data_IF_716410136718
#
_entry.id   IF_716410136718
#
_cell.length_a   1.000
_cell.length_b   1.000
_cell.length_c   1.000
_cell.angle_alpha   90.00
_cell.angle_beta   90.00
_cell.angle_gamma   90.00
#
_symmetry.space_group_name_H-M   'P 1'
#
loop_
_entity.id
_entity.type
_entity.pdbx_description
1 polymer ?
#
# COMPACT_ATOMS: atom_id res chain seq x y z
N UNK A 1 -3.59 15.73 -6.73
CA UNK A 1 -1.69 15.40 -6.88
C UNK A 1 -1.42 16.65 -7.55
N UNK A 2 -0.34 16.89 -7.57
CA UNK A 2 0.26 18.10 -8.33
C UNK A 2 0.57 17.53 -10.06
N UNK A 3 0.59 18.70 -10.70
CA UNK A 3 1.04 18.10 -12.08
C UNK A 3 1.93 17.37 -12.48
N UNK A 4 2.97 17.82 -11.61
CA UNK A 4 4.22 16.84 -11.81
C UNK A 4 4.22 15.06 -11.77
N UNK A 5 3.73 15.19 -10.43
CA UNK A 5 3.23 13.65 -9.70
C UNK A 5 2.44 13.07 -10.60
N UNK A 6 1.57 13.71 -11.53
CA UNK A 6 0.44 12.98 -12.46
C UNK A 6 1.04 12.38 -13.81
N UNK A 7 2.03 13.25 -14.17
CA UNK A 7 2.63 13.43 -15.33
C UNK A 7 3.47 12.42 -15.74
N UNK A 8 4.68 12.01 -14.60
CA UNK A 8 4.93 10.83 -14.03
C UNK A 8 4.53 9.73 -13.91
N UNK A 9 3.61 9.42 -13.18
CA UNK A 9 3.00 8.42 -12.65
C UNK A 9 2.28 7.99 -13.93
N UNK A 10 1.68 8.68 -14.86
CA UNK A 10 0.87 8.40 -16.16
C UNK A 10 2.03 7.97 -17.42
N UNK A 11 3.34 7.82 -17.24
CA UNK A 11 4.09 7.01 -17.48
C UNK A 11 4.17 5.75 -17.62
N UNK A 12 3.53 5.34 -16.45
CA UNK A 12 3.27 3.94 -16.26
C UNK A 12 2.66 2.86 -17.30
N UNK A 13 2.69 1.64 -16.76
CA UNK A 13 1.46 1.17 -17.26
C UNK A 13 -0.24 1.26 -17.05
N UNK A 14 0.06 1.85 -16.05
CA UNK A 14 -1.17 2.40 -15.16
C UNK A 14 -1.85 1.33 -14.11
N UNK A 15 -3.30 1.20 -13.79
CA UNK A 15 -4.17 0.58 -12.58
C UNK A 15 -4.28 -0.49 -13.40
N UNK A 16 -4.51 -2.04 -13.06
CA UNK A 16 -5.12 -2.63 -13.48
C UNK A 16 -6.04 -3.92 -12.25
N UNK A 17 -7.05 -4.47 -12.57
CA UNK A 17 -8.05 -4.99 -11.33
C UNK A 17 -7.94 -6.24 -12.44
N UNK A 18 -7.85 -7.37 -11.07
CA UNK A 18 -8.26 -9.01 -11.38
C UNK A 18 -8.81 -9.17 -10.55
N UNK A 19 -9.23 -10.62 -10.65
CA UNK A 19 -10.17 -11.38 -9.61
C UNK A 19 -9.45 -12.85 -9.21
N UNK A 20 -9.25 -12.64 -8.19
CA UNK A 20 -9.04 -14.39 -6.96
C UNK A 20 -8.86 -15.36 -8.11
N UNK A 21 -9.51 -15.96 -9.05
CA UNK A 21 -9.79 -16.65 -10.22
C UNK A 21 -9.05 -16.53 -11.16
N UNK A 22 -8.58 -15.04 -12.36
CA UNK A 22 -7.92 -14.96 -13.26
C UNK A 22 -6.23 -14.76 -12.26
N UNK A 23 -6.38 -14.04 -11.03
CA UNK A 23 -4.89 -13.60 -10.49
C UNK A 23 -4.04 -12.98 -11.08
N UNK A 24 -3.05 -12.19 -10.64
CA UNK A 24 -2.71 -11.01 -10.92
C UNK A 24 -1.68 -11.17 -12.51
N UNK A 25 -1.36 -12.65 -12.92
CA UNK A 25 -0.75 -13.02 -13.67
C UNK A 25 -1.30 -13.03 -15.27
N UNK A 26 -2.86 -12.47 -14.85
CA UNK A 26 -3.70 -12.54 -16.55
C UNK A 26 -2.89 -11.06 -17.08
N UNK A 27 -2.32 -10.35 -16.41
CA UNK A 27 -1.37 -9.13 -16.44
C UNK A 27 0.02 -9.51 -17.31
N UNK A 28 0.15 -9.65 -18.79
CA UNK A 28 1.53 -9.65 -19.27
C UNK A 28 3.41 -9.64 -18.84
N UNK A 29 2.72 -8.32 -18.12
CA UNK A 29 4.18 -8.14 -17.25
C UNK A 29 4.40 -9.26 -16.07
N UNK A 30 3.45 -9.99 -15.81
CA UNK A 30 3.35 -11.13 -14.67
C UNK A 30 3.16 -12.23 -15.10
N UNK A 31 2.92 -12.49 -16.38
CA UNK A 31 3.36 -13.43 -17.04
C UNK A 31 3.97 -14.53 -16.57
N UNK A 32 5.09 -14.62 -15.94
CA UNK A 32 6.11 -15.40 -15.55
C UNK A 32 5.92 -15.69 -13.83
N UNK A 33 4.81 -14.74 -13.40
CA UNK A 33 4.60 -15.30 -11.56
C UNK A 33 3.26 -16.41 -12.13
N UNK A 34 2.98 -16.81 -12.82
CA UNK A 34 1.89 -17.44 -13.00
C UNK A 34 1.99 -19.07 -11.83
N UNK A 35 1.53 -19.57 -11.36
CA UNK A 35 1.37 -20.71 -10.27
C UNK A 35 1.28 -21.96 -11.19
N UNK A 36 2.41 -22.39 -11.68
CA UNK A 36 1.94 -23.88 -12.49
C UNK A 36 1.81 -24.94 -12.10
N UNK A 37 1.37 -26.26 -12.41
CA UNK A 37 1.14 -26.66 -11.99
C UNK A 37 1.85 -27.77 -10.97
N UNK A 38 3.11 -27.85 -11.53
CA UNK A 38 4.20 -28.47 -10.57
C UNK A 38 4.51 -27.74 -9.80
N UNK A 39 4.59 -25.79 -9.60
CA UNK A 39 5.00 -25.22 -8.54
C UNK A 39 3.57 -24.80 -7.16
N UNK A 40 2.59 -25.86 -7.40
CA UNK A 40 1.53 -25.50 -6.42
C UNK A 40 1.96 -25.82 -5.40
N UNK A 41 1.82 -25.26 -4.08
CA UNK A 41 2.47 -25.25 -3.09
C UNK A 41 3.61 -25.01 -2.61
N UNK A 42 5.04 -24.96 -3.62
CA UNK A 42 5.98 -24.98 -3.51
C UNK A 42 6.71 -23.55 -4.30
N UNK A 43 7.88 -23.18 -3.53
CA UNK A 43 8.09 -22.28 -4.02
C UNK A 43 9.82 -22.33 -4.24
N UNK A 44 10.42 -23.66 -4.19
CA UNK A 44 11.65 -24.27 -4.46
C UNK A 44 12.34 -24.64 -5.90
N UNK A 45 13.49 -24.15 -6.38
CA UNK A 45 14.09 -24.64 -7.18
C UNK A 45 13.42 -23.65 -8.72
N UNK A 46 13.03 -24.07 -9.94
CA UNK A 46 12.06 -23.34 -10.92
C UNK A 46 11.13 -22.63 -10.46
N UNK A 47 10.29 -23.18 -9.52
CA UNK A 47 9.16 -22.51 -8.75
C UNK A 47 9.59 -20.98 -7.60
N UNK A 48 10.71 -20.51 -7.54
CA UNK A 48 11.19 -19.64 -6.85
C UNK A 48 10.42 -18.52 -7.60
N UNK A 49 10.42 -18.48 -8.43
CA UNK A 49 9.71 -17.01 -9.33
C UNK A 49 8.48 -16.87 -9.15
N UNK A 50 7.24 -17.66 -8.46
CA UNK A 50 6.19 -17.98 -8.46
C UNK A 50 5.78 -17.48 -6.93
N UNK A 51 7.03 -17.20 -6.21
CA UNK A 51 6.32 -16.96 -4.98
C UNK A 51 6.77 -15.63 -4.63
N UNK A 52 6.39 -14.46 -3.80
CA UNK A 52 6.75 -13.48 -3.23
C UNK A 52 8.29 -14.10 -2.06
N UNK A 53 8.86 -12.84 -1.81
CA UNK A 53 10.20 -13.06 -1.20
C UNK A 53 9.93 -13.36 0.35
N UNK A 54 8.54 -13.18 0.76
CA UNK A 54 8.06 -14.20 2.29
C UNK A 54 8.12 -15.21 2.22
N UNK A 55 7.40 -16.05 0.57
CA UNK A 55 7.14 -17.23 0.48
C UNK A 55 5.46 -17.22 0.31
N UNK A 56 4.64 -16.04 0.01
CA UNK A 56 3.69 -16.69 -0.25
C UNK A 56 3.04 -16.36 -1.85
N UNK A 57 2.55 -17.26 -2.55
CA UNK A 57 2.21 -17.73 -3.99
C UNK A 57 1.64 -16.01 -4.72
N UNK A 58 1.91 -16.09 -5.64
CA UNK A 58 1.57 -14.55 -6.24
C UNK A 58 0.30 -14.84 -7.03
N UNK A 59 -0.54 -15.97 -7.03
CA UNK A 59 -1.74 -16.55 -6.66
C UNK A 59 -2.64 -16.18 -5.83
N UNK A 60 -2.26 -15.47 -5.05
CA UNK A 60 -2.94 -15.63 -2.99
C UNK A 60 -2.82 -14.23 -2.57
N UNK A 61 -1.85 -13.37 -3.44
CA UNK A 61 -2.03 -12.05 -3.19
C UNK A 61 -2.95 -11.37 -3.80
N UNK A 62 -3.37 -10.13 -2.80
CA UNK A 62 -4.17 -9.10 -2.84
C UNK A 62 -3.47 -7.89 -3.98
N UNK A 63 -2.39 -7.79 -4.15
CA UNK A 63 -2.04 -6.60 -5.17
C UNK A 63 -0.46 -7.14 -5.70
N UNK A 64 -0.21 -6.42 -6.43
CA UNK A 64 1.26 -6.20 -6.55
C UNK A 64 1.79 -4.98 -7.89
N UNK A 65 2.57 -4.51 -7.32
CA UNK A 65 3.12 -2.98 -8.05
C UNK A 65 4.69 -3.01 -8.70
N UNK A 66 4.14 -3.26 -10.04
CA UNK A 66 6.27 -3.01 -11.10
C UNK A 66 5.77 -2.00 -11.52
N UNK A 67 6.22 -1.98 -13.06
CA UNK A 67 5.21 -1.16 -14.45
C UNK A 67 3.84 -0.62 -14.26
N UNK A 68 2.68 -1.99 -13.31
CA UNK A 68 1.80 -1.30 -13.51
C UNK A 68 0.87 -1.65 -11.77
N UNK A 69 0.31 -0.81 -11.47
CA UNK A 69 -0.46 -1.14 -10.17
C UNK A 69 -1.29 -1.91 -10.08
N UNK A 70 -1.44 -2.99 -9.83
CA UNK A 70 -2.48 -4.06 -9.92
C UNK A 70 -3.19 -4.56 -8.40
N UNK A 71 -4.54 -4.90 -7.98
CA UNK A 71 -5.22 -4.79 -7.41
C UNK A 71 -6.55 -5.81 -7.19
N UNK A 72 -7.06 -6.89 -6.26
CA UNK A 72 -7.50 -7.68 -6.35
C UNK A 72 -9.39 -6.77 -6.21
N UNK A 73 -10.40 -7.36 -7.14
CA UNK A 73 -11.47 -6.91 -7.36
C UNK A 73 -12.26 -7.10 -5.89
N UNK A 74 -11.83 -8.26 -5.28
CA UNK A 74 -12.79 -8.60 -4.13
C UNK A 74 -12.38 -7.52 -2.95
N UNK A 75 -11.46 -7.00 -2.96
CA UNK A 75 -11.10 -6.01 -1.69
C UNK A 75 -11.25 -4.51 -2.34
N UNK A 76 -11.58 -4.03 -3.39
CA UNK A 76 -11.84 -2.75 -3.43
C UNK A 76 -13.80 -3.00 -3.40
N UNK A 77 -14.06 -3.89 -3.98
CA UNK A 77 -15.57 -4.04 -4.29
C UNK A 77 -16.50 -4.45 -3.10
N UNK A 78 -15.87 -4.93 -1.89
CA UNK A 78 -16.20 -5.27 -0.60
C UNK A 78 -16.79 -6.67 -0.87
N UNK A 79 -16.09 -7.49 -1.40
CA UNK A 79 -16.90 -9.27 -2.21
C UNK A 79 -16.59 -9.88 -0.53
N UNK A 80 -17.31 -10.68 -0.26
CA UNK A 80 -17.41 -11.93 0.85
C UNK A 80 -16.01 -12.74 0.56
N UNK A 81 -15.31 -12.76 -0.21
CA UNK A 81 -14.06 -13.22 -0.61
C UNK A 81 -12.88 -12.48 -0.41
N UNK A 82 -12.91 -10.94 -0.42
CA UNK A 82 -11.56 -10.72 0.11
C UNK A 82 -11.03 -11.12 1.52
N UNK A 83 -9.79 -10.92 1.28
CA UNK A 83 -9.24 -11.74 1.93
C UNK A 83 -8.49 -10.86 3.15
N UNK A 84 -8.90 -9.53 3.28
CA UNK A 84 -8.81 -9.01 3.95
C UNK A 84 -10.16 -8.83 5.04
N UNK A 85 -11.19 -9.31 4.48
CA UNK A 85 -12.32 -8.91 5.19
C UNK A 85 -12.95 -7.26 5.45
N UNK A 86 -12.65 -7.09 4.24
CA UNK A 86 -12.90 -5.37 4.11
C UNK A 86 -12.50 -4.38 5.30
N UNK A 87 -11.57 -5.15 5.71
CA UNK A 87 -10.37 -3.99 7.13
C UNK A 87 -9.69 -3.40 6.24
N UNK A 88 -9.69 -3.18 4.65
CA UNK A 88 -8.54 -2.83 4.18
C UNK A 88 -8.89 -2.43 2.51
N UNK A 89 -8.43 -1.62 1.86
CA UNK A 89 -8.51 -0.96 0.69
C UNK A 89 -7.14 -1.62 -0.34
N UNK A 90 -6.87 -2.43 -0.76
CA UNK A 90 -5.42 -2.48 -1.47
C UNK A 90 -4.99 -1.60 -2.23
N UNK A 91 -6.21 -1.29 -3.47
CA UNK A 91 -6.05 -0.56 -4.47
C UNK A 91 -4.98 0.90 -3.99
N UNK A 92 -5.34 1.48 -2.70
CA UNK A 92 -4.64 2.96 -2.14
C UNK A 92 -3.38 2.18 -1.99
N UNK A 93 -2.66 0.97 -1.65
CA UNK A 93 -1.51 0.69 -1.19
C UNK A 93 -0.69 0.55 -2.58
N UNK A 94 -0.97 -0.41 -3.35
CA UNK A 94 -0.43 -0.49 -4.70
C UNK A 94 -0.31 0.76 -5.38
N UNK A 95 -2.03 1.96 -5.65
CA UNK A 95 -1.23 2.71 -6.07
C UNK A 95 -0.52 3.58 -5.44
N UNK A 96 -0.41 3.45 -4.47
CA UNK A 96 0.89 4.18 -3.26
C UNK A 96 2.15 4.16 -3.84
N UNK A 97 2.65 2.59 -3.93
CA UNK A 97 3.60 2.20 -4.44
C UNK A 97 4.00 2.76 -5.73
N UNK A 98 3.33 2.62 -7.15
CA UNK A 98 3.58 3.21 -8.13
C UNK A 98 3.79 4.91 -8.47
N UNK A 99 2.71 5.55 -7.16
CA UNK A 99 3.47 6.93 -6.82
C UNK A 99 4.32 7.10 -6.56
N UNK A 100 5.08 6.04 -6.04
CA UNK A 100 6.24 6.29 -4.99
C UNK A 100 7.43 6.00 -6.23
N UNK A 101 7.49 4.72 -6.85
CA UNK A 101 8.18 4.75 -7.73
C UNK A 101 8.75 5.82 -9.24
N UNK A 102 7.57 6.17 -9.14
CA UNK A 102 7.53 7.40 -10.41
C UNK A 102 7.93 8.97 -10.23
N UNK A 103 7.40 9.39 -8.70
CA UNK A 103 8.31 10.56 -7.89
C UNK A 103 9.25 10.55 -8.32
N UNK A 104 9.85 12.22 -8.49
CA UNK A 104 11.14 12.82 -8.80
C UNK A 104 11.96 12.06 -7.58
N UNK A 105 13.45 12.05 -7.78
CA UNK A 105 14.03 11.49 -6.88
C UNK A 105 14.29 12.64 -5.67
N UNK A 106 14.27 13.81 -5.51
CA UNK A 106 14.01 14.56 -4.33
C UNK A 106 12.94 13.89 -3.57
N UNK A 107 11.79 13.90 -4.28
CA UNK A 107 10.60 13.16 -3.51
C UNK A 107 10.85 12.02 -2.59
N UNK A 108 11.61 11.23 -3.94
CA UNK A 108 11.91 9.75 -3.13
C UNK A 108 12.90 9.66 -1.84
N UNK A 109 14.25 10.68 -2.10
CA UNK A 109 15.02 10.41 -0.93
C UNK A 109 14.62 11.45 0.13
N UNK A 110 13.66 12.37 -0.09
CA UNK A 110 12.44 12.63 1.19
C UNK A 110 11.49 11.75 2.44
N UNK A 111 11.48 10.81 1.00
CA UNK A 111 10.63 9.64 1.97
C UNK A 111 11.62 9.01 2.23
N UNK A 112 12.79 8.45 1.93
CA UNK A 112 13.51 7.59 2.59
C UNK A 112 14.20 8.58 3.45
N UNK A 113 14.42 9.43 3.39
CA UNK A 113 15.00 10.34 4.55
C UNK A 113 13.54 10.14 5.94
N UNK A 114 12.13 10.32 5.48
CA UNK A 114 11.51 10.00 6.59
C UNK A 114 11.67 8.44 7.16
N UNK A 115 11.19 7.78 6.61
CA UNK A 115 11.26 6.07 6.98
C UNK A 115 12.59 6.19 7.21
N UNK A 116 13.93 6.23 7.18
CA UNK A 116 15.26 5.95 8.05
C UNK A 116 14.89 6.90 9.59
N UNK A 117 14.76 7.83 9.79
CA UNK A 117 14.00 8.44 10.86
C UNK A 117 13.35 8.07 11.72
N UNK A 118 12.07 7.57 10.89
CA UNK A 118 10.95 6.73 11.91
C UNK A 118 11.55 5.49 12.40
N UNK A 119 12.57 5.13 11.50
CA UNK A 119 13.11 3.58 12.21
C UNK A 119 14.19 4.11 12.96
N UNK A 120 14.69 5.29 13.05
CA UNK A 120 15.98 5.39 14.02
C UNK A 120 15.03 5.64 15.72
N UNK A 121 14.34 6.30 15.44
CA UNK A 121 13.06 6.55 16.72
C UNK A 121 12.26 5.86 16.77
N UNK A 122 12.22 4.93 16.50
CA UNK A 122 11.17 3.94 16.52
C UNK A 122 9.57 4.36 16.72
N UNK A 123 9.34 5.44 15.56
CA UNK A 123 7.92 5.69 15.21
C UNK A 123 6.80 4.79 15.07
N UNK A 124 7.00 3.74 14.27
CA UNK A 124 6.26 3.14 13.76
C UNK A 124 6.74 1.93 15.02
N UNK A 125 5.52 0.55 15.22
CA UNK A 125 6.12 -0.57 15.19
C UNK A 125 7.19 -1.35 14.69
N UNK A 126 8.22 -1.20 15.42
CA UNK A 126 9.80 -1.80 14.80
C UNK A 126 8.92 -3.54 14.46
N UNK A 127 9.72 -4.06 13.05
CA UNK A 127 9.58 -5.44 12.60
C UNK A 127 7.66 -5.55 12.17
N UNK A 128 6.93 -4.65 11.73
CA UNK A 128 5.86 -4.16 11.56
C UNK A 128 5.85 -4.36 9.65
N UNK A 129 4.86 -5.01 9.17
CA UNK A 129 5.17 -4.95 7.31
C UNK A 129 5.50 -3.42 7.12
N UNK A 130 4.95 -2.61 7.60
CA UNK A 130 4.75 -1.39 6.77
C UNK A 130 6.59 -0.23 7.25
N UNK A 131 7.37 -1.42 8.18
CA UNK A 131 9.07 -0.95 8.22
C UNK A 131 9.96 -2.24 8.00
N UNK A 132 8.90 -2.62 6.66
CA UNK A 132 9.88 -3.99 6.17
C UNK A 132 11.08 -2.96 5.19
N UNK A 133 10.45 -2.07 4.53
CA UNK A 133 11.52 -1.31 3.48
C UNK A 133 10.65 0.20 3.10
N UNK A 134 11.07 0.98 2.40
CA UNK A 134 10.59 2.66 2.62
C UNK A 134 9.34 2.48 1.21
N UNK A 135 8.83 1.28 0.35
CA UNK A 135 8.02 1.10 -0.43
C UNK A 135 6.65 1.29 0.19
N UNK A 136 6.90 0.13 1.13
CA UNK A 136 5.87 -0.13 2.46
C UNK A 136 5.37 0.59 3.32
N UNK A 137 6.57 1.78 3.95
CA UNK A 137 6.52 2.79 4.53
C UNK A 137 5.25 3.99 4.20
N UNK A 138 5.52 4.17 2.43
CA UNK A 138 5.23 5.06 2.09
C UNK A 138 3.41 4.58 1.76
N UNK A 139 3.62 3.32 1.39
CA UNK A 139 2.30 2.90 1.05
C UNK A 139 1.29 1.96 2.23
N UNK A 140 1.69 2.22 3.01
CA UNK A 140 0.60 1.88 4.03
C UNK A 140 0.59 2.94 5.11
N UNK A 141 1.47 4.19 4.84
CA UNK A 141 1.30 5.36 5.42
C UNK A 141 0.10 6.40 4.65
N UNK A 142 -0.12 5.61 3.08
CA UNK A 142 -0.87 6.04 2.75
C UNK A 142 -2.13 5.97 2.28
N UNK A 143 -2.55 4.47 3.28
CA UNK A 143 -4.04 3.92 3.51
C UNK A 143 -3.97 4.70 4.64
N UNK A 144 -3.14 4.71 5.95
CA UNK A 144 -3.60 5.28 7.09
C UNK A 144 -4.03 6.76 6.62
N UNK A 145 -3.21 7.67 5.44
CA UNK A 145 -3.81 8.95 4.86
C UNK A 145 -4.71 8.91 4.63
N UNK A 146 -5.57 8.31 3.92
CA UNK A 146 -6.87 8.16 3.36
C UNK A 146 -7.98 7.59 4.07
N UNK A 147 -7.74 6.72 5.36
CA UNK A 147 -8.67 6.14 6.22
C UNK A 147 -9.02 4.95 5.53
N UNK A 148 -8.73 4.37 4.54
CA UNK A 148 -9.29 2.81 4.57
C UNK A 148 -8.15 1.63 4.51
N UNK A 149 -7.82 1.40 6.26
CA UNK A 149 -7.04 0.82 6.77
C UNK A 149 -7.55 1.12 7.84
N UNK A 150 -8.65 0.12 8.38
CA UNK A 150 -9.03 -0.34 9.90
C UNK A 150 -8.45 -1.50 10.84
N UNK A 151 -7.37 -2.18 10.07
CA UNK A 151 -6.95 -3.44 11.11
C UNK A 151 -6.80 -2.67 12.30
N UNK A 152 -7.09 -3.96 13.25
CA UNK A 152 -6.16 -3.61 13.95
C UNK A 152 -5.42 -3.73 14.97
N UNK A 153 -4.34 -4.66 14.07
CA UNK A 153 -3.03 -5.05 14.10
C UNK A 153 -2.03 -4.40 13.94
N UNK A 154 -1.03 -3.93 15.02
CA UNK A 154 -0.12 -2.55 14.58
C UNK A 154 1.48 -3.69 13.69
N UNK A 155 0.83 -5.01 13.71
CA UNK A 155 2.13 -6.11 13.23
C UNK A 155 1.88 -5.34 11.09
N UNK A 156 1.13 -5.27 10.86
CA UNK A 156 0.30 -4.86 9.67
C UNK A 156 0.94 -3.24 9.60
N UNK A 157 0.09 -2.84 10.44
CA UNK A 157 -0.52 -1.12 10.28
C UNK A 157 1.56 -0.08 10.65
N UNK A 158 1.72 -0.65 11.75
CA UNK A 158 3.11 0.10 12.07
C UNK A 158 2.40 0.47 13.11
N UNK A 159 0.98 0.26 13.62
CA UNK A 159 -0.16 0.78 14.49
C UNK A 159 -0.05 2.55 13.85
N UNK A 160 0.01 3.14 12.35
CA UNK A 160 -0.01 4.56 12.34
C UNK A 160 -2.19 4.72 11.90
N UNK A 161 -2.60 3.86 11.69
CA UNK A 161 -3.85 4.45 11.48
C UNK A 161 -5.09 3.74 12.60
N UNK A 162 -4.03 3.70 14.09
CA UNK A 162 -4.35 3.73 15.80
C UNK A 162 -4.29 4.82 16.31
N UNK A 163 -5.25 5.66 16.28
CA UNK A 163 -5.07 6.72 17.36
C UNK A 163 -5.66 6.69 18.71
N UNK A 164 -5.84 7.64 19.02
CA UNK A 164 -6.19 7.81 20.85
C UNK A 164 -6.92 6.46 21.21
N UNK A 165 -5.89 5.86 22.59
CA UNK A 165 -6.47 4.49 23.20
C UNK A 165 -6.37 3.49 22.97
N UNK A 166 -5.63 3.10 21.74
CA UNK A 166 -5.68 2.00 20.64
C UNK A 166 -6.90 1.81 20.25
N UNK A 167 -7.39 2.98 19.82
CA UNK A 167 -8.57 2.77 19.02
C UNK A 167 -7.92 3.32 17.33
N UNK A 168 -8.48 2.51 16.47
CA UNK A 168 -8.81 3.05 15.06
C UNK A 168 -9.10 4.61 15.17
N UNK A 169 -8.28 5.00 14.20
CA UNK A 169 -8.73 6.81 13.80
C UNK A 169 -10.23 6.71 13.49
N UNK A 170 -10.87 7.69 13.82
CA UNK A 170 -12.36 7.95 13.67
C UNK A 170 -12.87 8.59 12.19
N UNK A 171 -11.95 9.10 11.54
CA UNK A 171 -12.15 9.85 9.62
C UNK A 171 -10.71 9.98 9.49
N UNK A 172 -11.13 10.11 7.80
CA UNK A 172 -9.77 10.56 7.38
C UNK A 172 -9.13 11.81 8.09
N UNK A 173 -9.87 12.86 8.37
CA UNK A 173 -8.76 13.83 9.45
C UNK A 173 -8.38 13.79 10.54
N UNK A 174 -9.15 12.66 11.27
CA UNK A 174 -8.50 12.34 12.68
C UNK A 174 -6.68 11.61 11.90
N UNK A 175 -7.00 10.69 11.20
CA UNK A 175 -5.56 9.99 10.66
C UNK A 175 -4.59 10.86 10.17
N UNK A 176 -5.17 12.08 9.37
CA UNK A 176 -3.91 13.05 9.17
C UNK A 176 -3.52 13.52 9.93
N UNK A 177 -4.56 14.18 11.26
CA UNK A 177 -3.72 14.37 12.04
C UNK A 177 -3.05 13.69 13.16
N UNK A 178 -3.27 12.57 13.31
CA UNK A 178 -2.50 11.50 13.82
C UNK A 178 -0.86 11.37 12.89
N UNK A 179 -0.98 11.38 11.21
CA UNK A 179 0.14 11.24 10.89
C UNK A 179 0.96 12.57 11.00
N UNK A 180 0.48 13.09 10.76
CA UNK A 180 0.95 15.06 11.04
C UNK A 180 1.91 14.80 12.37
N UNK A 181 1.17 14.58 13.43
CA UNK A 181 2.00 14.50 14.71
C UNK A 181 2.99 13.82 15.21
N UNK A 182 2.49 12.38 14.34
CA UNK A 182 3.39 11.47 14.62
C UNK A 182 4.50 11.13 14.37
N UNK A 183 4.46 11.51 12.87
CA UNK A 183 5.41 11.27 11.86
C UNK A 183 5.33 12.48 10.63
N UNK A 184 5.82 13.31 10.80
CA UNK A 184 5.59 14.11 10.07
C UNK A 184 6.06 14.27 8.38
N UNK A 185 7.18 13.91 8.63
CA UNK A 185 7.91 13.38 7.07
C UNK A 185 7.57 12.86 6.15
N UNK A 186 6.76 11.80 7.03
CA UNK A 186 5.56 10.80 5.79
C UNK A 186 4.31 11.89 5.50
N UNK A 187 3.70 12.12 6.46
CA UNK A 187 2.63 12.94 6.07
C UNK A 187 3.13 14.36 5.08
N UNK A 188 3.63 14.88 5.00
CA UNK A 188 4.68 15.76 4.25
C UNK A 188 4.30 15.42 2.74
N UNK A 189 5.28 14.03 2.46
CA UNK A 189 5.16 13.37 1.31
C UNK A 189 3.98 13.25 1.13
N UNK A 190 3.12 12.60 1.63
CA UNK A 190 1.88 12.08 1.43
C UNK A 190 0.83 13.56 0.89
N UNK A 191 0.79 14.49 1.90
CA UNK A 191 -0.25 15.55 1.59
C UNK A 191 0.53 16.43 0.38
N UNK A 192 2.08 16.16 0.14
CA UNK A 192 2.15 17.11 -1.40
C UNK A 192 1.77 15.92 -2.54
N UNK A 193 2.11 15.05 -2.29
CA UNK A 193 1.73 13.45 -3.82
C UNK A 193 0.15 13.13 -3.77
N UNK A 194 -0.37 13.19 -2.82
CA UNK A 194 -1.88 12.99 -3.24
C UNK A 194 -2.96 14.38 -3.25
N UNK A 195 -2.31 15.44 -2.01
CA UNK A 195 -3.38 16.38 -2.02
C UNK A 195 -3.29 17.89 -2.78
N UNK A 196 -1.70 17.41 -2.84
CA UNK A 196 -1.06 18.89 -3.68
C UNK A 196 -0.93 19.87 -2.25
N UNK A 197 -0.90 19.19 -1.30
CA UNK A 197 -0.69 20.37 0.01
C UNK A 197 -1.76 20.87 0.59
N UNK A 198 -3.06 20.23 -0.14
CA UNK A 198 -4.51 20.65 0.47
C UNK A 198 -5.15 19.25 1.28
N UNK A 199 -3.95 19.20 1.93
CA UNK A 199 -4.65 18.17 3.36
C UNK A 199 -5.98 18.15 4.11
N UNK A 200 -6.94 19.49 3.86
CA UNK A 200 -8.07 19.37 4.22
C UNK A 200 -9.19 18.99 3.04
N UNK A 201 -8.69 18.49 1.64
CA UNK A 201 -9.27 17.81 0.85
C UNK A 201 -9.32 16.07 1.39
N UNK A 202 -10.58 16.15 1.32
CA UNK A 202 -11.22 14.70 1.77
C UNK A 202 -11.64 13.84 0.74
N UNK A 203 -11.26 12.26 0.71
CA UNK A 203 -10.75 12.00 -0.19
C UNK A 203 -12.31 11.14 -0.36
N UNK A 204 -12.92 10.88 0.71
CA UNK A 204 -14.28 10.00 0.92
C UNK A 204 -13.89 8.30 0.72
N UNK A 205 -12.92 7.78 0.77
CA UNK A 205 -12.39 6.71 0.62
C UNK A 205 -13.00 6.01 2.20
N UNK A 206 -13.57 4.73 1.96
CA UNK A 206 -13.33 3.94 3.22
C UNK A 206 -13.08 2.37 2.78
N UNK A 207 -12.67 1.58 4.29
CA UNK A 207 -12.42 0.55 4.23
C UNK A 207 -14.15 0.13 3.62
N UNK A 208 -14.26 -1.44 3.94
CA UNK A 208 -15.27 -1.78 3.39
C UNK A 208 -16.21 -2.12 4.53
N UNK A 209 -15.62 -2.88 5.53
CA UNK A 209 -15.92 -3.06 6.78
C UNK A 209 -16.69 -1.58 7.57
N UNK A 210 -18.06 -1.71 8.13
CA UNK A 210 -18.57 -0.28 8.78
C UNK A 210 -18.77 -0.41 10.24
#
# INVERSE_FOLDING_TARGET
MPREVFANVSKSHGVGIFTLAETLSVYPENADLVDRPECFQTCEGVCNNTCTFDGRKYSEVAGLTNEISLSNMESILCLPTDIYQGAENILTHEFAHLVHMYMNDTWKDKIMAAYQKAKSNKLWRQHSYAMENEYEYFAVAAESFFHDIIRKDAKSTGGMNICKNQRICSDEMKARQFLRRHDPGIFYCLSYAFTDDRSWRISGLKPCMR
#
